data_IF_319586858217
#
_entry.id   IF_319586858217
#
_cell.length_a   1.000
_cell.length_b   1.000
_cell.length_c   1.000
_cell.angle_alpha   90.00
_cell.angle_beta   90.00
_cell.angle_gamma   90.00
#
_symmetry.space_group_name_H-M   'P 1'
#
loop_
_entity.id
_entity.type
_entity.pdbx_description
1 polymer ?
#
# COMPACT_ATOMS: atom_id res chain seq x y z
N UNK A 1 4.29 -14.73 -18.24
CA UNK A 1 3.63 -13.98 -18.37
C UNK A 1 3.79 -12.66 -17.06
N UNK A 2 4.31 -12.82 -16.15
CA UNK A 2 4.10 -12.74 -14.75
C UNK A 2 2.55 -11.66 -14.49
N UNK A 3 2.33 -12.04 -13.23
CA UNK A 3 0.57 -11.35 -13.17
C UNK A 3 1.20 -9.73 -12.81
N UNK A 4 1.88 -9.44 -12.31
CA UNK A 4 2.65 -8.31 -11.75
C UNK A 4 2.58 -7.39 -13.47
N UNK A 5 2.81 -7.60 -14.64
CA UNK A 5 2.53 -6.70 -15.81
C UNK A 5 0.80 -6.09 -16.14
N UNK A 6 0.38 -7.52 -15.78
CA UNK A 6 -1.20 -7.10 -16.30
C UNK A 6 -2.26 -5.96 -15.54
N UNK A 7 -1.48 -6.32 -14.66
CA UNK A 7 -1.81 -5.20 -12.92
C UNK A 7 -1.35 -3.67 -13.22
N UNK A 8 -0.12 -3.71 -13.46
CA UNK A 8 0.18 -1.92 -13.98
C UNK A 8 -0.55 -1.60 -15.03
N UNK A 9 -0.79 -2.17 -15.95
CA UNK A 9 -1.93 -2.24 -17.35
C UNK A 9 -3.61 -1.74 -16.54
N UNK A 10 -3.99 -2.82 -15.54
CA UNK A 10 -5.71 -2.50 -15.65
C UNK A 10 -5.34 -1.50 -14.15
N UNK A 11 -4.22 -1.03 -13.42
CA UNK A 11 -4.51 0.34 -12.64
C UNK A 11 -4.61 1.61 -12.86
N UNK A 12 -3.78 1.56 -14.62
CA UNK A 12 -3.56 2.84 -15.08
C UNK A 12 -5.37 3.43 -15.60
N UNK A 13 -6.05 2.28 -16.08
CA UNK A 13 -7.52 1.87 -17.12
C UNK A 13 -8.80 3.15 -15.63
N UNK A 14 -8.31 2.31 -15.10
CA UNK A 14 -9.36 2.65 -13.89
C UNK A 14 -9.60 4.37 -13.27
N UNK A 15 -8.51 5.09 -13.61
CA UNK A 15 -9.28 6.43 -13.41
C UNK A 15 -10.21 7.07 -13.80
N UNK A 16 -11.11 6.51 -13.84
CA UNK A 16 -12.84 7.38 -14.10
C UNK A 16 -13.00 8.40 -13.00
N UNK A 17 -13.43 9.36 -13.36
CA UNK A 17 -13.86 10.41 -12.49
C UNK A 17 -15.45 10.65 -12.55
N UNK A 18 -15.82 10.25 -11.04
CA UNK A 18 -17.16 10.55 -11.14
C UNK A 18 -17.43 11.26 -9.74
N UNK A 19 -18.11 12.45 -9.82
CA UNK A 19 -18.33 13.19 -8.75
C UNK A 19 -19.79 12.56 -7.94
N UNK A 20 -19.81 12.59 -6.54
CA UNK A 20 -20.72 11.98 -6.10
C UNK A 20 -21.29 13.01 -5.10
N UNK A 21 -22.96 12.85 -4.25
CA UNK A 21 -23.29 13.81 -3.99
C UNK A 21 -23.22 13.87 -2.08
N UNK A 22 -23.12 15.04 -1.48
CA UNK A 22 -23.36 15.85 0.00
C UNK A 22 -24.15 14.59 0.60
N UNK A 23 -23.32 13.85 1.27
CA UNK A 23 -23.48 13.27 2.78
C UNK A 23 -22.24 13.83 3.52
N UNK A 24 -22.51 14.18 4.75
CA UNK A 24 -21.31 14.02 5.70
C UNK A 24 -20.46 13.42 5.74
N UNK A 25 -20.02 12.87 5.28
CA UNK A 25 -19.01 11.96 5.05
C UNK A 25 -17.73 12.15 5.72
N UNK A 26 -18.00 10.93 7.04
CA UNK A 26 -16.97 11.30 7.85
C UNK A 26 -15.61 10.59 7.26
N UNK A 27 -14.68 11.42 7.33
CA UNK A 27 -13.17 10.88 6.55
C UNK A 27 -12.53 9.40 7.24
N UNK A 28 -12.49 8.78 6.12
CA UNK A 28 -11.90 7.43 6.24
C UNK A 28 -10.80 7.66 6.74
N UNK A 29 -10.25 7.11 8.49
CA UNK A 29 -8.87 7.59 8.71
C UNK A 29 -7.87 6.52 7.96
N UNK A 30 -6.13 7.19 8.18
CA UNK A 30 -5.86 6.36 7.60
C UNK A 30 -5.14 5.61 8.66
N UNK A 31 -4.46 4.42 7.54
CA UNK A 31 -3.86 3.12 8.66
C UNK A 31 -3.04 3.94 9.34
N UNK A 32 -2.73 3.19 10.72
CA UNK A 32 -1.22 3.62 11.88
C UNK A 32 -1.11 2.50 12.33
N UNK A 33 0.20 2.73 12.86
CA UNK A 33 0.77 1.35 13.57
C UNK A 33 1.78 0.66 12.30
N UNK A 34 2.15 1.54 11.06
CA UNK A 34 2.72 0.47 10.23
C UNK A 34 4.14 0.10 10.21
N UNK A 35 4.47 -1.28 10.11
CA UNK A 35 5.79 -2.12 10.77
C UNK A 35 6.03 -2.54 9.70
N UNK A 36 7.15 -3.21 9.91
CA UNK A 36 7.62 -4.46 8.66
C UNK A 36 8.15 -5.21 9.52
N UNK A 37 7.53 -6.60 9.55
CA UNK A 37 8.29 -8.01 10.30
C UNK A 37 9.02 -8.63 9.41
N UNK A 38 10.18 -8.26 9.28
CA UNK A 38 11.69 -9.27 8.27
C UNK A 38 11.95 -9.74 9.09
N UNK A 39 12.48 -11.19 8.03
CA UNK A 39 12.88 -12.74 8.96
C UNK A 39 13.37 -13.15 7.67
N UNK A 40 14.96 -14.06 7.71
CA UNK A 40 14.96 -14.69 6.17
C UNK A 40 14.93 -14.50 5.01
N UNK A 41 15.17 -12.87 4.69
CA UNK A 41 14.44 -11.91 3.57
C UNK A 41 12.81 -12.28 3.19
N UNK A 42 12.46 -12.99 3.87
CA UNK A 42 10.52 -12.84 3.91
C UNK A 42 10.25 -11.60 4.88
N UNK A 43 9.53 -10.56 4.32
CA UNK A 43 9.21 -9.21 4.39
C UNK A 43 7.83 -8.65 4.30
N UNK A 44 7.19 -8.95 5.34
CA UNK A 44 5.65 -8.57 5.75
C UNK A 44 5.41 -7.20 6.14
N UNK A 45 4.78 -6.40 5.22
CA UNK A 45 4.06 -5.02 5.80
C UNK A 45 3.02 -5.15 6.87
N UNK A 46 2.72 -4.47 8.02
CA UNK A 46 1.97 -4.48 9.17
C UNK A 46 1.40 -3.10 9.24
N UNK A 47 -0.10 -3.17 9.71
CA UNK A 47 -0.74 -2.18 10.17
C UNK A 47 -2.09 -2.35 11.02
N UNK A 48 -2.48 -1.45 12.37
CA UNK A 48 -3.62 -1.75 12.77
C UNK A 48 -4.67 -1.43 11.85
N UNK A 49 -6.00 -2.40 12.33
CA UNK A 49 -7.00 -2.34 11.68
C UNK A 49 -7.79 -1.29 11.60
N UNK A 50 -8.21 -0.27 10.83
CA UNK A 50 -9.31 0.51 10.61
C UNK A 50 -10.73 -0.03 10.81
N UNK A 51 -11.50 0.56 11.53
CA UNK A 51 -12.75 -0.18 11.86
C UNK A 51 -13.95 0.84 11.68
N UNK A 52 -14.83 0.41 10.75
CA UNK A 52 -16.11 1.38 10.47
C UNK A 52 -17.29 0.48 10.62
N UNK A 53 -18.33 0.97 11.32
CA UNK A 53 -19.46 0.51 11.59
C UNK A 53 -20.24 -0.54 10.29
N UNK A 54 -20.35 -1.43 10.51
CA UNK A 54 -21.23 -2.16 9.27
C UNK A 54 -20.59 -2.30 8.25
N UNK A 55 -19.22 -1.80 7.86
CA UNK A 55 -18.60 -1.99 6.25
C UNK A 55 -17.86 -2.76 6.39
N UNK A 56 -17.17 -2.99 5.26
CA UNK A 56 -15.94 -3.79 4.66
C UNK A 56 -14.85 -3.24 4.91
N UNK A 57 -13.95 -2.88 5.70
CA UNK A 57 -12.96 -1.89 5.19
C UNK A 57 -11.66 -3.08 4.29
N UNK A 58 -11.44 -2.47 3.29
CA UNK A 58 -9.90 -2.97 2.12
C UNK A 58 -8.76 -2.56 1.90
N UNK A 59 -7.69 -2.68 1.94
CA UNK A 59 -6.49 -2.24 1.92
C UNK A 59 -5.70 -2.03 0.89
N UNK A 60 -5.09 -1.06 0.37
CA UNK A 60 -4.01 -1.24 -0.84
C UNK A 60 -2.75 -0.82 -0.33
N UNK A 61 -1.73 -1.73 -0.58
CA UNK A 61 -0.24 -1.44 -0.71
C UNK A 61 0.56 -0.87 -1.70
N UNK A 62 1.16 0.14 -1.08
CA UNK A 62 2.07 0.75 -2.73
C UNK A 62 3.37 0.73 -1.56
N UNK A 63 4.32 0.89 -2.63
CA UNK A 63 6.03 1.13 -2.35
C UNK A 63 6.44 1.96 -3.56
N UNK A 64 8.23 2.45 -3.23
CA UNK A 64 8.45 3.44 -4.30
C UNK A 64 9.90 2.76 -3.42
N UNK A 65 10.53 2.54 -4.89
CA UNK A 65 12.33 2.50 -4.04
C UNK A 65 13.10 3.74 -4.95
N UNK A 66 14.79 3.44 -4.59
CA UNK A 66 15.20 4.62 -5.22
C UNK A 66 15.23 4.63 -6.58
N UNK A 67 14.61 4.13 -7.46
CA UNK A 67 14.46 4.87 -8.94
C UNK A 67 13.40 5.50 -9.05
N UNK A 68 12.21 4.87 -8.57
CA UNK A 68 11.02 5.58 -8.68
C UNK A 68 10.76 7.37 -7.95
N UNK A 69 12.33 7.47 -6.71
CA UNK A 69 12.32 8.36 -6.33
C UNK A 69 13.50 9.54 -6.91
N UNK A 70 14.36 9.14 -7.60
CA UNK A 70 15.30 10.04 -7.89
C UNK A 70 14.92 10.17 -9.25
N UNK A 71 13.87 9.72 -10.45
CA UNK A 71 14.29 9.00 -11.97
C UNK A 71 12.93 8.71 -12.39
N UNK A 72 11.80 8.56 -11.40
CA UNK A 72 10.19 8.50 -12.28
C UNK A 72 9.50 9.19 -11.50
N UNK A 73 9.61 10.79 -11.00
CA UNK A 73 8.87 11.74 -10.66
C UNK A 73 8.24 11.00 -9.33
N UNK A 74 8.71 10.86 -8.34
CA UNK A 74 8.52 10.39 -6.94
C UNK A 74 7.11 9.29 -7.59
N UNK A 75 7.37 8.69 -8.31
CA UNK A 75 5.65 7.70 -8.53
C UNK A 75 5.75 6.70 -7.81
N UNK A 76 4.87 5.57 -7.51
CA UNK A 76 4.74 4.72 -6.73
C UNK A 76 4.22 3.42 -7.15
N UNK A 77 4.52 2.18 -6.78
CA UNK A 77 3.79 0.98 -7.41
C UNK A 77 3.13 0.69 -6.68
N UNK A 78 2.13 -0.09 -7.26
CA UNK A 78 0.92 -1.00 -6.60
C UNK A 78 1.85 -2.37 -6.59
N UNK A 79 1.78 -2.83 -4.99
CA UNK A 79 1.62 -4.35 -4.86
C UNK A 79 0.13 -4.96 -5.14
N UNK A 80 0.41 -5.74 -6.04
CA UNK A 80 -0.76 -5.85 -6.83
C UNK A 80 -1.73 -7.16 -5.94
N UNK A 81 -0.81 -8.70 -5.39
CA UNK A 81 -1.21 -9.00 -4.22
C UNK A 81 -1.92 -8.54 -3.11
N UNK A 82 -1.56 -7.07 -3.06
CA UNK A 82 -2.21 -6.45 -1.96
C UNK A 82 -2.56 -5.13 -2.03
N UNK A 83 -3.54 -5.63 -3.48
CA UNK A 83 -4.98 -4.59 -3.83
C UNK A 83 -6.05 -4.85 -3.54
N UNK A 84 -6.91 -4.70 -2.47
CA UNK A 84 -8.44 -4.34 -1.91
C UNK A 84 -8.18 -5.64 -1.34
N UNK A 85 -6.97 -6.16 -0.22
CA UNK A 85 -7.23 -6.91 0.64
C UNK A 85 -8.07 -6.96 2.11
N UNK A 86 -8.49 -7.86 2.70
CA UNK A 86 -9.40 -7.50 3.88
C UNK A 86 -8.55 -7.43 5.55
N UNK A 87 -7.21 -8.20 4.92
CA UNK A 87 -6.27 -8.69 6.25
C UNK A 87 -5.67 -7.09 6.45
N UNK A 88 -4.81 -7.03 7.51
CA UNK A 88 -4.04 -6.07 7.66
C UNK A 88 -2.27 -6.34 7.65
N UNK A 89 -2.02 -7.52 7.38
CA UNK A 89 -0.40 -7.77 6.60
C UNK A 89 -0.51 -7.83 5.31
N UNK A 90 0.22 -7.26 4.05
CA UNK A 90 1.20 -7.74 3.17
C UNK A 90 2.23 -8.45 3.53
N UNK A 91 2.34 -9.52 2.16
CA UNK A 91 3.45 -9.91 1.79
C UNK A 91 4.38 -9.27 0.39
N UNK A 92 5.30 -8.49 1.04
CA UNK A 92 5.83 -7.20 -0.15
C UNK A 92 7.31 -8.02 -0.51
N UNK A 93 7.73 -9.68 -0.47
CA UNK A 93 9.13 -9.87 -0.44
C UNK A 93 9.67 -10.19 -1.92
N UNK A 94 8.51 -10.03 -2.47
CA UNK A 94 8.55 -10.04 -4.34
C UNK A 94 8.65 -9.09 -4.81
N UNK A 95 8.21 -7.59 -4.03
CA UNK A 95 8.25 -6.82 -4.55
C UNK A 95 9.38 -5.58 -4.40
N UNK A 96 10.09 -5.83 -3.59
CA UNK A 96 11.29 -5.07 -2.87
C UNK A 96 12.33 -6.23 -2.97
N UNK A 97 13.11 -5.95 -4.45
CA UNK A 97 13.78 -6.79 -5.22
C UNK A 97 15.24 -6.76 -4.80
N UNK A 98 15.41 -5.20 -5.09
CA UNK A 98 16.64 -4.71 -4.79
C UNK A 98 17.28 -4.28 -3.68
N UNK A 99 18.57 -4.13 -2.86
CA UNK A 99 18.90 -3.61 -1.85
C UNK A 99 19.23 -2.12 -1.67
N UNK A 100 18.09 -1.60 -1.73
CA UNK A 100 17.98 -0.16 -1.71
C UNK A 100 16.66 0.48 -0.92
N UNK A 101 16.73 1.92 -0.39
CA UNK A 101 15.70 2.24 0.36
C UNK A 101 15.06 2.40 -0.25
N UNK A 102 13.67 1.73 0.51
CA UNK A 102 12.07 1.77 0.36
C UNK A 102 11.30 2.33 0.88
N UNK A 103 10.32 3.51 0.66
CA UNK A 103 9.02 4.13 0.80
C UNK A 103 7.78 3.10 0.87
N UNK A 104 7.28 2.65 1.90
CA UNK A 104 6.35 2.19 1.36
C UNK A 104 4.87 2.59 2.05
N UNK A 105 3.42 2.72 1.59
CA UNK A 105 2.71 3.50 2.43
C UNK A 105 1.35 2.49 2.26
N UNK A 106 0.46 2.11 3.04
CA UNK A 106 -1.04 1.49 2.89
C UNK A 106 -2.05 2.79 3.09
N UNK A 107 -3.18 2.10 2.16
CA UNK A 107 -5.02 3.15 2.78
C UNK A 107 -5.96 2.15 2.52
N UNK A 108 -6.83 2.59 3.50
CA UNK A 108 -8.20 1.94 3.39
C UNK A 108 -8.74 2.78 2.34
N UNK A 109 -9.78 1.47 1.91
CA UNK A 109 -11.24 1.76 1.18
C UNK A 109 -12.38 1.03 1.93
N UNK A 110 -13.42 1.98 1.90
CA UNK A 110 -14.51 1.32 2.11
C UNK A 110 -15.86 2.41 1.69
N UNK A 111 -16.49 1.17 0.73
CA UNK A 111 -17.36 1.57 -0.18
C UNK A 111 -17.09 2.81 -1.07
N UNK A 112 -17.37 3.92 -1.18
CA UNK A 112 -16.46 4.94 -2.23
C UNK A 112 -15.41 5.69 -1.75
N UNK A 113 -15.62 5.46 -0.37
CA UNK A 113 -13.82 6.31 0.48
C UNK A 113 -12.72 5.63 0.57
N UNK A 114 -12.24 6.70 0.48
CA UNK A 114 -10.79 6.43 0.82
C UNK A 114 -9.80 7.33 1.77
N UNK A 115 -9.48 6.67 2.40
CA UNK A 115 -8.12 7.33 3.45
C UNK A 115 -7.13 7.54 2.53
N UNK A 116 -6.62 8.77 3.45
CA UNK A 116 -4.81 9.35 3.34
C UNK A 116 -3.91 7.91 3.24
N UNK A 117 -3.22 8.00 2.91
CA UNK A 117 -2.05 6.70 2.62
C UNK A 117 -1.77 7.04 4.41
N UNK A 118 -1.65 5.66 5.15
CA UNK A 118 -0.70 5.63 6.05
C UNK A 118 0.88 5.55 5.57
N UNK A 119 2.16 6.13 6.06
CA UNK A 119 3.56 5.73 5.77
C UNK A 119 4.03 5.08 6.13
N UNK A 120 5.43 4.22 6.04
CA UNK A 120 6.32 3.30 6.91
C UNK A 120 7.07 4.69 7.39
N UNK A 121 7.16 4.76 8.92
CA UNK A 121 8.48 5.73 9.33
C UNK A 121 9.85 5.29 8.57
N UNK A 122 10.53 6.15 7.82
CA UNK A 122 11.70 5.62 7.75
C UNK A 122 11.70 4.88 6.21
N UNK A 123 12.99 5.13 5.97
CA UNK A 123 13.53 3.90 4.68
C UNK A 123 13.50 2.34 5.23
N UNK A 124 12.58 1.36 4.65
CA UNK A 124 12.86 0.08 4.77
C UNK A 124 14.28 -0.74 3.61
N UNK A 125 15.19 -1.52 4.25
CA UNK A 125 16.34 -1.44 3.00
C UNK A 125 16.29 -3.56 3.44
N UNK A 126 16.27 -4.13 2.41
CA UNK A 126 15.64 -6.02 2.65
C UNK A 126 16.69 -6.36 3.34
N UNK A 127 17.76 -6.41 3.32
CA UNK A 127 19.01 -6.80 4.37
C UNK A 127 19.51 -6.21 5.99
N UNK A 128 18.51 -5.39 6.26
CA UNK A 128 19.02 -4.77 7.82
C UNK A 128 17.75 -5.53 8.39
N UNK A 129 18.84 -6.64 9.19
CA UNK A 129 17.49 -7.21 10.92
C UNK A 129 17.42 -6.07 11.26
N UNK A 130 16.01 -5.73 11.63
CA UNK A 130 15.18 -5.15 12.52
C UNK A 130 14.84 -6.31 13.55
N UNK A 131 15.27 -7.09 14.54
CA UNK A 131 15.00 -7.52 15.74
C UNK A 131 13.86 -6.73 16.53
#
# INVERSE_FOLDING_TARGET
MPLKLICFILCTLIASNLTGLLGEDIPLPAPQNISILSTNMKHFLMWSPVNVQGETVRYSVEFQGEYEREYANESWIPICECSLITVTVCNITEDISATVAYNLRVRADSGTQRSEWGTLNGFFIRNTSKS
#
